data_IF_352010625766
#
_entry.id   IF_352010625766
#
_cell.length_a   1.000
_cell.length_b   1.000
_cell.length_c   1.000
_cell.angle_alpha   90.00
_cell.angle_beta   90.00
_cell.angle_gamma   90.00
#
_symmetry.space_group_name_H-M   'P 1'
#
loop_
_entity.id
_entity.type
_entity.pdbx_description
1 polymer ?
#
# COMPACT_ATOMS: atom_id res chain seq x y z
N UNK A 1 -57.36 -41.71 -38.33
CA UNK A 1 -56.60 -40.71 -37.70
C UNK A 1 -56.17 -39.38 -37.60
N UNK A 2 -56.98 -38.76 -37.03
CA UNK A 2 -57.36 -36.90 -37.32
C UNK A 2 -56.03 -36.77 -37.02
N UNK A 3 -55.65 -35.67 -38.16
CA UNK A 3 -54.12 -34.76 -37.91
C UNK A 3 -54.61 -33.76 -36.57
N UNK A 4 -55.22 -33.61 -36.48
CA UNK A 4 -55.96 -32.77 -34.71
C UNK A 4 -55.49 -33.88 -32.90
N UNK A 5 -55.42 -34.80 -33.26
CA UNK A 5 -54.92 -35.79 -32.05
C UNK A 5 -53.63 -36.45 -32.89
N UNK A 6 -53.12 -36.30 -33.63
CA UNK A 6 -51.33 -36.49 -33.65
C UNK A 6 -50.69 -35.55 -33.16
N UNK A 7 -51.28 -34.01 -33.14
CA UNK A 7 -51.02 -32.73 -32.77
C UNK A 7 -51.44 -32.89 -31.07
N UNK A 8 -52.22 -32.81 -30.67
CA UNK A 8 -52.14 -33.01 -29.26
C UNK A 8 -51.54 -34.24 -28.74
N UNK A 9 -51.71 -35.08 -29.47
CA UNK A 9 -50.06 -36.40 -28.37
C UNK A 9 -49.13 -35.93 -28.56
N UNK A 10 -48.65 -35.32 -29.58
CA UNK A 10 -47.29 -34.57 -30.20
C UNK A 10 -46.77 -33.48 -29.12
N UNK A 11 -48.07 -32.95 -28.84
CA UNK A 11 -48.23 -31.74 -27.77
C UNK A 11 -47.76 -31.94 -26.19
N UNK A 12 -48.61 -33.00 -25.95
CA UNK A 12 -48.10 -33.77 -24.67
C UNK A 12 -47.10 -34.68 -24.26
N UNK A 13 -46.57 -35.29 -25.06
CA UNK A 13 -45.09 -35.55 -25.50
C UNK A 13 -44.11 -34.44 -25.20
N UNK A 14 -44.16 -33.46 -26.02
CA UNK A 14 -43.23 -32.55 -25.94
C UNK A 14 -43.08 -31.67 -24.49
N UNK A 15 -44.50 -31.26 -23.41
CA UNK A 15 -44.77 -30.63 -22.22
C UNK A 15 -44.19 -31.89 -21.52
N UNK A 16 -44.35 -33.19 -21.45
CA UNK A 16 -43.81 -34.34 -20.97
C UNK A 16 -42.12 -34.43 -20.71
N UNK A 17 -41.71 -34.01 -21.77
CA UNK A 17 -40.02 -34.30 -22.08
C UNK A 17 -39.61 -32.83 -20.91
N UNK A 18 -40.48 -31.08 -21.30
CA UNK A 18 -39.68 -30.12 -20.58
C UNK A 18 -40.37 -30.29 -19.24
N UNK A 19 -40.83 -31.40 -18.20
CA UNK A 19 -41.13 -31.31 -17.19
C UNK A 19 -40.10 -31.98 -16.39
N UNK A 20 -39.19 -33.12 -16.83
CA UNK A 20 -37.94 -33.87 -16.62
C UNK A 20 -36.96 -33.34 -16.25
N UNK A 21 -36.13 -33.15 -15.29
CA UNK A 21 -34.80 -32.88 -14.73
C UNK A 21 -35.02 -31.56 -13.81
N UNK A 22 -35.76 -31.18 -13.00
CA UNK A 22 -35.44 -29.57 -12.21
C UNK A 22 -35.79 -30.44 -11.27
N UNK A 23 -36.31 -31.73 -10.87
CA UNK A 23 -36.59 -32.42 -9.16
C UNK A 23 -35.23 -32.62 -8.45
N UNK A 24 -34.94 -32.08 -7.97
CA UNK A 24 -33.24 -32.28 -7.10
C UNK A 24 -32.24 -31.69 -7.89
N UNK A 25 -32.58 -30.30 -8.76
CA UNK A 25 -31.13 -30.31 -9.39
C UNK A 25 -30.14 -29.25 -8.33
N UNK A 26 -31.03 -28.61 -7.76
CA UNK A 26 -30.56 -28.07 -6.22
C UNK A 26 -29.93 -29.15 -5.62
N UNK A 27 -30.02 -30.19 -5.44
CA UNK A 27 -29.59 -31.54 -3.99
C UNK A 27 -28.35 -31.85 -4.82
N UNK A 28 -28.56 -31.84 -5.96
CA UNK A 28 -27.12 -32.73 -7.16
C UNK A 28 -25.99 -31.84 -7.22
N UNK A 29 -26.40 -30.70 -7.45
CA UNK A 29 -25.59 -29.49 -7.35
C UNK A 29 -25.17 -28.91 -6.25
N UNK A 30 -25.40 -29.15 -5.22
CA UNK A 30 -24.97 -28.45 -3.76
C UNK A 30 -23.79 -28.95 -3.40
N UNK A 31 -22.84 -28.29 -3.43
CA UNK A 31 -21.39 -29.18 -2.94
C UNK A 31 -21.12 -29.68 -2.00
N UNK A 32 -20.92 -30.95 -1.83
CA UNK A 32 -20.81 -32.14 -0.59
C UNK A 32 -20.29 -31.71 0.51
N UNK A 33 -19.09 -30.66 0.42
CA UNK A 33 -18.20 -29.90 0.82
C UNK A 33 -17.87 -28.52 1.02
N UNK A 34 -19.49 -28.10 1.20
CA UNK A 34 -19.43 -26.49 1.12
C UNK A 34 -19.88 -26.16 2.52
N UNK A 35 -19.35 -25.43 3.44
CA UNK A 35 -19.78 -25.07 4.74
C UNK A 35 -21.57 -23.98 4.08
N UNK A 36 -22.55 -24.11 4.53
CA UNK A 36 -23.07 -22.84 4.85
C UNK A 36 -22.77 -21.63 5.30
N UNK A 37 -23.49 -20.45 5.02
CA UNK A 37 -23.89 -19.10 5.29
C UNK A 37 -23.60 -19.31 6.75
N UNK A 38 -25.19 -19.74 7.29
CA UNK A 38 -24.78 -20.03 8.51
C UNK A 38 -23.40 -20.45 9.34
N UNK A 39 -23.02 -21.76 9.13
CA UNK A 39 -21.76 -22.24 9.35
C UNK A 39 -20.87 -21.42 9.53
N UNK A 40 -20.54 -21.04 8.88
CA UNK A 40 -19.29 -19.34 8.50
C UNK A 40 -19.19 -18.46 8.82
N UNK A 41 -20.43 -18.07 9.29
CA UNK A 41 -21.15 -16.63 10.62
C UNK A 41 -20.86 -17.22 11.75
N UNK A 42 -21.10 -18.45 12.18
CA UNK A 42 -20.71 -18.82 13.48
C UNK A 42 -20.00 -19.08 14.31
N UNK A 43 -18.68 -19.16 13.46
CA UNK A 43 -17.43 -18.90 13.82
C UNK A 43 -16.43 -17.73 13.78
N UNK A 44 -16.98 -16.31 13.25
CA UNK A 44 -16.35 -15.46 11.99
C UNK A 44 -15.51 -15.85 11.39
N UNK A 45 -15.56 -17.33 11.02
CA UNK A 45 -14.62 -17.81 9.87
C UNK A 45 -14.38 -16.69 8.48
N UNK A 46 -15.73 -15.97 7.79
CA UNK A 46 -15.34 -14.71 6.64
C UNK A 46 -14.78 -13.74 7.15
N UNK A 47 -14.90 -13.78 8.27
CA UNK A 47 -13.57 -12.10 8.87
C UNK A 47 -12.32 -12.81 9.06
N UNK A 48 -11.96 -13.96 9.59
CA UNK A 48 -10.89 -13.76 9.83
C UNK A 48 -10.09 -14.64 8.69
N UNK A 49 -11.02 -15.21 7.42
CA UNK A 49 -10.23 -15.55 6.37
C UNK A 49 -10.02 -13.86 5.49
N UNK A 50 -10.94 -13.37 5.61
CA UNK A 50 -11.20 -11.92 4.85
C UNK A 50 -9.87 -10.84 5.17
N UNK A 51 -10.05 -10.79 6.79
CA UNK A 51 -8.97 -10.01 7.03
C UNK A 51 -7.42 -9.45 6.56
N UNK A 52 -6.65 -10.74 7.06
CA UNK A 52 -5.58 -10.93 6.33
C UNK A 52 -5.13 -10.59 5.35
N UNK A 53 -6.34 -11.01 4.09
CA UNK A 53 -6.42 -10.98 2.82
C UNK A 53 -6.24 -9.47 2.48
N UNK A 54 -7.33 -8.73 3.14
CA UNK A 54 -7.27 -7.18 2.93
C UNK A 54 -6.11 -6.48 3.33
N UNK A 55 -5.28 -6.99 4.51
CA UNK A 55 -3.67 -5.96 4.72
C UNK A 55 -3.25 -6.29 3.73
N UNK A 56 -2.80 -7.33 3.21
CA UNK A 56 -1.59 -8.48 2.27
C UNK A 56 -2.16 -7.22 1.47
N UNK A 57 -2.86 -6.69 0.69
CA UNK A 57 -3.09 -5.91 -0.51
C UNK A 57 -3.06 -4.71 -0.47
N UNK A 58 -2.86 -4.29 0.60
CA UNK A 58 -2.08 -3.10 0.58
C UNK A 58 -0.60 -2.67 0.31
N UNK A 59 0.20 -3.85 0.41
CA UNK A 59 1.29 -3.90 -0.31
C UNK A 59 1.20 -5.21 -0.98
N UNK A 60 0.75 -5.82 -2.13
CA UNK A 60 0.96 -6.71 -2.58
C UNK A 60 2.09 -7.55 -2.80
N UNK A 61 2.21 -8.95 -1.60
CA UNK A 61 3.26 -9.89 -1.67
C UNK A 61 2.93 -10.56 -2.96
N UNK A 62 2.43 -10.44 -4.14
CA UNK A 62 2.50 -11.56 -5.02
C UNK A 62 3.68 -10.56 -6.37
N UNK A 63 3.90 -11.86 -6.93
CA UNK A 63 5.22 -11.24 -7.98
C UNK A 63 5.19 -9.92 -9.12
N UNK A 64 3.74 -10.19 -9.67
CA UNK A 64 3.03 -9.37 -10.77
C UNK A 64 2.11 -8.04 -10.17
N UNK A 65 1.71 -8.22 -8.37
CA UNK A 65 1.30 -6.82 -8.26
C UNK A 65 2.01 -6.02 -7.60
N UNK A 66 2.91 -6.24 -7.07
CA UNK A 66 4.45 -6.41 -6.41
C UNK A 66 5.48 -5.45 -7.61
N UNK A 67 5.57 -6.16 -7.99
CA UNK A 67 6.56 -5.58 -9.34
C UNK A 67 5.67 -4.50 -10.05
N UNK A 68 4.24 -4.48 -10.87
CA UNK A 68 4.12 -3.81 -11.26
C UNK A 68 3.43 -2.36 -10.73
N UNK A 69 3.28 -2.67 -9.46
CA UNK A 69 2.41 -1.07 -8.44
C UNK A 69 3.88 -0.30 -8.20
N UNK A 70 4.91 -1.09 -7.31
CA UNK A 70 5.86 -0.69 -6.65
C UNK A 70 7.08 -0.26 -7.84
N UNK A 71 7.85 -1.37 -7.83
CA UNK A 71 9.31 -1.80 -8.50
C UNK A 71 9.17 -0.42 -10.11
N UNK A 72 8.45 -1.00 -11.39
CA UNK A 72 7.69 -0.77 -12.78
C UNK A 72 7.61 0.60 -12.41
N UNK A 73 6.26 1.14 -12.04
CA UNK A 73 6.13 2.12 -11.50
C UNK A 73 7.03 3.41 -10.40
N UNK A 74 6.58 2.99 -8.97
CA UNK A 74 7.10 3.71 -8.29
C UNK A 74 8.33 3.81 -8.00
N UNK A 75 9.33 3.05 -7.80
CA UNK A 75 10.87 2.97 -7.74
C UNK A 75 11.71 3.46 -8.47
N UNK A 76 11.08 2.79 -9.86
CA UNK A 76 12.24 3.23 -10.99
C UNK A 76 11.20 4.88 -11.27
N UNK A 77 9.78 5.32 -11.59
CA UNK A 77 10.05 6.95 -11.49
C UNK A 77 10.44 7.60 -10.65
N UNK A 78 10.28 7.39 -9.49
CA UNK A 78 11.28 7.64 -8.22
C UNK A 78 12.62 8.21 -8.35
N UNK A 79 13.36 7.07 -8.91
CA UNK A 79 14.48 7.10 -9.10
C UNK A 79 15.34 6.33 -7.99
N UNK A 80 14.82 5.70 -7.18
CA UNK A 80 14.78 4.91 -6.43
C UNK A 80 15.70 3.79 -6.99
N UNK A 81 15.00 2.66 -7.81
CA UNK A 81 15.54 1.76 -8.51
C UNK A 81 15.89 1.92 -9.55
N UNK A 82 16.68 1.49 -10.69
CA UNK A 82 16.85 1.05 -11.95
C UNK A 82 16.89 -0.51 -12.67
N UNK A 83 15.77 -0.23 -13.27
CA UNK A 83 15.69 -1.69 -14.35
C UNK A 83 17.18 -1.95 -15.39
N UNK A 84 17.58 -3.05 -14.69
CA UNK A 84 18.58 -3.91 -16.20
C UNK A 84 17.95 -4.51 -17.13
N UNK A 85 16.72 -5.34 -16.58
CA UNK A 85 16.06 -6.43 -17.83
C UNK A 85 15.50 -5.19 -18.87
N UNK A 86 15.85 -6.38 -20.09
CA UNK A 86 15.39 -5.54 -21.26
C UNK A 86 13.95 -5.78 -21.38
N UNK A 87 12.60 -5.58 -21.18
CA UNK A 87 12.01 -5.61 -21.58
C UNK A 87 11.31 -4.78 -22.83
N UNK A 88 10.84 -5.63 -23.57
CA UNK A 88 10.47 -5.57 -24.76
C UNK A 88 11.35 -4.76 -26.02
N UNK A 89 12.94 -4.93 -25.90
CA UNK A 89 13.93 -4.13 -26.64
C UNK A 89 14.34 -2.94 -26.00
N UNK A 90 13.62 -2.60 -24.72
CA UNK A 90 13.63 -1.54 -24.16
C UNK A 90 14.31 -1.82 -22.42
N UNK A 91 15.57 -1.17 -22.44
CA UNK A 91 16.03 -1.32 -20.90
C UNK A 91 15.56 0.16 -19.99
N UNK A 92 15.23 0.54 -20.88
CA UNK A 92 13.96 2.08 -19.84
C UNK A 92 12.71 2.26 -19.68
N UNK A 93 12.08 2.10 -18.94
CA UNK A 93 10.50 1.70 -18.59
C UNK A 93 10.12 3.17 -18.44
N UNK A 94 11.39 4.41 -18.54
CA UNK A 94 10.58 5.98 -18.56
C UNK A 94 10.16 6.33 -20.57
N UNK A 95 10.42 5.41 -20.87
CA UNK A 95 10.13 5.18 -22.26
C UNK A 95 9.22 4.55 -22.88
N UNK A 96 9.08 3.35 -21.85
CA UNK A 96 7.92 2.14 -22.47
C UNK A 96 7.27 1.62 -21.09
N UNK A 97 6.10 1.43 -21.53
CA UNK A 97 5.71 0.48 -20.20
C UNK A 97 4.56 -0.13 -20.89
N UNK A 98 4.96 -1.63 -20.95
CA UNK A 98 3.60 -2.13 -21.36
C UNK A 98 2.54 -1.98 -21.11
N UNK A 99 1.66 -2.20 -21.64
CA UNK A 99 0.02 -1.82 -21.46
C UNK A 99 -0.49 -2.95 -20.59
N UNK A 100 -0.38 -3.97 -20.90
CA UNK A 100 -0.76 -4.84 -19.54
C UNK A 100 -0.57 -5.39 -18.07
N UNK A 101 1.02 -4.12 -17.68
CA UNK A 101 1.52 -3.65 -16.82
C UNK A 101 0.73 -2.70 -16.61
N UNK A 102 -0.23 -1.40 -17.13
CA UNK A 102 -0.77 -0.27 -16.78
C UNK A 102 -1.88 -0.44 -16.23
N UNK A 103 -2.67 -1.83 -16.56
CA UNK A 103 -4.05 -2.73 -16.02
C UNK A 103 -3.79 -3.10 -14.41
N UNK A 104 -2.70 -3.88 -14.45
CA UNK A 104 -2.60 -4.79 -13.13
C UNK A 104 -2.61 -4.26 -11.59
N UNK A 105 -2.29 -3.28 -11.67
CA UNK A 105 -2.58 -2.09 -10.42
C UNK A 105 -4.20 -2.00 -10.19
N UNK A 106 -4.43 -1.60 -11.54
CA UNK A 106 -6.26 -1.64 -11.25
C UNK A 106 -6.70 -2.79 -11.33
N UNK A 107 -6.36 -3.42 -11.38
CA UNK A 107 -7.49 -4.93 -11.15
C UNK A 107 -7.24 -5.73 -9.87
N UNK A 108 -6.43 -5.01 -9.02
CA UNK A 108 -6.23 -5.45 -7.24
C UNK A 108 -7.73 -4.83 -6.57
N UNK A 109 -8.30 -4.39 -7.14
CA UNK A 109 -9.80 -3.68 -7.15
C UNK A 109 -10.59 -5.41 -6.85
N UNK A 110 -10.59 -6.09 -8.05
CA UNK A 110 -11.78 -7.11 -7.94
C UNK A 110 -11.04 -8.28 -7.10
N UNK A 111 -9.89 -8.28 -6.75
CA UNK A 111 -9.22 -9.04 -5.42
C UNK A 111 -9.60 -8.43 -3.78
N UNK A 112 -9.78 -6.81 -3.93
CA UNK A 112 -10.18 -6.32 -2.28
C UNK A 112 -11.49 -6.36 -2.14
N UNK A 113 -12.14 -6.01 -3.09
CA UNK A 113 -13.92 -5.20 -3.06
C UNK A 113 -14.46 -6.57 -2.32
N UNK A 114 -14.56 -7.82 -3.23
CA UNK A 114 -15.02 -9.00 -2.67
C UNK A 114 -14.52 -9.36 -0.92
N UNK A 115 -13.54 -8.94 -0.42
CA UNK A 115 -13.35 -9.47 1.03
C UNK A 115 -14.00 -8.33 1.46
N UNK A 116 -13.76 -7.42 1.51
CA UNK A 116 -13.80 -6.01 1.70
C UNK A 116 -15.76 -6.41 2.26
N UNK A 117 -16.41 -6.65 1.04
CA UNK A 117 -17.94 -6.82 1.18
C UNK A 117 -18.35 -7.93 2.20
N UNK A 118 -17.52 -9.19 2.49
CA UNK A 118 -17.80 -9.67 2.85
C UNK A 118 -17.65 -9.37 4.76
N UNK A 119 -16.75 -8.79 5.03
CA UNK A 119 -15.88 -8.03 5.90
C UNK A 119 -17.58 -7.40 6.52
N UNK A 120 -17.77 -6.42 5.81
CA UNK A 120 -18.92 -5.19 5.22
C UNK A 120 -20.54 -5.89 6.06
N UNK A 121 -20.42 -7.26 5.15
CA UNK A 121 -21.79 -7.82 5.48
C UNK A 121 -22.00 -8.67 6.85
N UNK A 122 -20.69 -9.27 7.00
CA UNK A 122 -20.77 -10.08 8.51
C UNK A 122 -21.06 -8.88 9.30
N UNK A 123 -20.12 -7.62 9.47
CA UNK A 123 -20.69 -6.65 10.51
C UNK A 123 -21.63 -5.82 10.33
N UNK A 124 -22.87 -6.06 9.53
CA UNK A 124 -23.68 -4.97 8.88
C UNK A 124 -23.07 -3.68 9.15
N UNK A 125 -21.44 -3.39 8.37
CA UNK A 125 -20.73 -1.92 7.89
C UNK A 125 -20.86 -1.65 9.57
N UNK A 126 -20.22 -1.76 10.29
CA UNK A 126 -20.59 -1.19 11.67
C UNK A 126 -19.25 -2.16 12.97
N UNK A 127 -18.80 -1.00 13.95
CA UNK A 127 -17.96 -1.55 14.96
C UNK A 127 -16.48 -2.05 14.28
N UNK A 128 -15.72 -2.55 15.33
CA UNK A 128 -14.31 -2.46 15.40
C UNK A 128 -13.55 -3.34 14.42
N UNK A 129 -14.09 -4.22 13.74
CA UNK A 129 -13.81 -4.93 12.53
C UNK A 129 -13.98 -4.51 11.23
N UNK A 130 -15.21 -3.85 10.95
CA UNK A 130 -15.61 -3.10 9.82
C UNK A 130 -14.61 -1.68 10.17
N UNK A 131 -14.49 -1.05 10.98
CA UNK A 131 -13.35 0.19 11.39
C UNK A 131 -12.07 -0.20 10.65
N UNK A 132 -11.68 -1.10 11.45
CA UNK A 132 -10.40 -1.60 10.69
C UNK A 132 -10.25 -1.89 9.28
N UNK A 133 -11.54 -2.76 9.16
CA UNK A 133 -11.59 -3.25 7.42
C UNK A 133 -11.45 -1.22 6.26
N UNK A 134 -12.08 -0.24 6.47
CA UNK A 134 -12.05 0.91 6.28
C UNK A 134 -10.45 1.71 6.44
N UNK A 135 -9.79 1.45 7.32
CA UNK A 135 -8.17 1.58 7.48
C UNK A 135 -7.62 1.22 6.27
N UNK A 136 -7.49 -0.03 6.28
CA UNK A 136 -6.94 -1.52 5.50
C UNK A 136 -7.65 -0.60 3.75
N UNK A 137 -9.01 -0.46 3.27
CA UNK A 137 -9.34 -0.08 2.35
C UNK A 137 -8.50 1.34 1.61
N UNK A 138 -8.48 2.59 2.93
CA UNK A 138 -7.68 3.83 2.58
C UNK A 138 -6.24 3.23 2.35
N UNK A 139 -5.97 2.36 2.84
CA UNK A 139 -4.19 1.99 3.07
C UNK A 139 -3.99 1.36 1.31
N UNK A 140 -4.82 0.66 0.66
CA UNK A 140 -4.63 0.40 -0.36
C UNK A 140 -5.14 1.45 -1.74
N UNK A 141 -6.54 2.54 -1.58
CA UNK A 141 -7.25 3.09 -2.58
C UNK A 141 -6.39 4.58 -2.42
N UNK A 142 -5.61 4.83 -1.62
CA UNK A 142 -5.30 6.04 -1.83
C UNK A 142 -3.96 5.59 -2.79
N UNK A 143 -3.04 4.79 -2.88
CA UNK A 143 -1.87 4.58 -3.85
C UNK A 143 -2.89 4.72 -5.15
N UNK A 144 -3.95 3.71 -5.10
CA UNK A 144 -4.57 3.69 -6.84
C UNK A 144 -4.87 4.84 -7.30
N UNK A 145 -5.72 5.64 -6.42
CA UNK A 145 -5.89 7.19 -6.72
C UNK A 145 -5.04 7.66 -7.39
N UNK A 146 -3.69 7.57 -6.46
CA UNK A 146 -2.29 8.43 -6.68
C UNK A 146 -1.76 8.37 -8.04
N UNK A 147 -1.97 6.66 -8.61
CA UNK A 147 -1.40 6.47 -10.08
C UNK A 147 -2.25 6.71 -11.05
N UNK A 148 -3.76 6.62 -10.89
CA UNK A 148 -4.61 6.57 -11.85
C UNK A 148 -5.85 7.51 -11.86
N UNK A 149 -5.92 8.80 -10.53
CA UNK A 149 -6.49 9.68 -10.83
C UNK A 149 -7.96 9.05 -10.26
N UNK A 150 -8.93 9.30 -11.03
CA UNK A 150 -10.63 8.95 -10.97
C UNK A 150 -10.32 6.94 -11.16
N UNK A 151 -11.09 6.42 -9.55
CA UNK A 151 -11.05 5.45 -9.63
C UNK A 151 -12.53 5.47 -8.76
N UNK A 152 -13.29 3.63 -9.41
CA UNK A 152 -14.22 3.58 -8.18
C UNK A 152 -14.16 3.44 -7.00
N UNK A 153 -15.14 4.18 -5.96
CA UNK A 153 -14.68 4.09 -5.01
C UNK A 153 -15.82 4.08 -3.80
N UNK A 154 -17.19 5.46 -4.01
CA UNK A 154 -18.17 5.10 -3.61
C UNK A 154 -19.60 4.69 -3.54
N UNK A 155 -19.28 4.02 -4.83
CA UNK A 155 -20.10 3.07 -5.55
C UNK A 155 -20.17 1.87 -5.59
N UNK A 156 -18.71 1.35 -5.39
CA UNK A 156 -18.49 -0.21 -5.79
C UNK A 156 -18.67 -1.21 -4.80
N UNK A 157 -19.43 -0.84 -3.97
CA UNK A 157 -19.63 -1.98 -2.67
C UNK A 157 -20.92 -2.61 -3.12
N UNK A 158 -21.86 -1.87 -3.68
CA UNK A 158 -22.71 -2.16 -4.55
C UNK A 158 -23.11 -3.87 -5.47
N UNK A 159 -22.08 -3.92 -5.61
CA UNK A 159 -21.80 -5.50 -6.60
C UNK A 159 -21.83 -5.41 -8.07
N UNK A 160 -22.54 -3.83 -8.49
CA UNK A 160 -23.04 -3.73 -9.73
C UNK A 160 -21.87 -4.10 -10.97
N UNK A 161 -22.13 -4.66 -12.11
CA UNK A 161 -20.87 -5.01 -12.87
C UNK A 161 -20.37 -3.76 -13.82
N UNK A 162 -21.37 -2.72 -13.28
CA UNK A 162 -20.46 -1.03 -13.91
C UNK A 162 -20.82 -0.10 -13.23
N UNK A 163 -19.67 0.39 -12.43
CA UNK A 163 -19.56 1.19 -11.66
C UNK A 163 -18.89 2.54 -12.11
N UNK A 164 -19.63 3.53 -11.73
CA UNK A 164 -18.98 5.09 -12.41
C UNK A 164 -17.38 5.04 -11.31
N UNK A 165 -16.75 5.91 -12.37
CA UNK A 165 -15.10 6.28 -11.30
C UNK A 165 -16.06 7.82 -10.71
N UNK A 166 -15.48 7.84 -9.35
CA UNK A 166 -15.52 8.68 -8.75
C UNK A 166 -14.09 9.83 -8.73
N UNK A 167 -14.50 11.02 -8.90
CA UNK A 167 -12.62 11.89 -9.17
C UNK A 167 -11.87 12.01 -8.28
N UNK A 168 -10.99 11.97 -8.31
CA UNK A 168 -9.88 12.08 -7.42
C UNK A 168 -10.55 12.84 -5.89
N UNK A 169 -11.14 14.01 -6.34
CA UNK A 169 -11.41 14.56 -5.24
C UNK A 169 -12.51 13.88 -4.01
N UNK A 170 -13.53 13.26 -5.09
CA UNK A 170 -14.18 12.55 -4.11
C UNK A 170 -13.82 11.73 -3.59
N UNK A 171 -13.16 10.77 -4.19
CA UNK A 171 -11.62 9.67 -3.19
C UNK A 171 -11.82 10.00 -2.09
N UNK A 172 -10.61 11.33 -2.13
CA UNK A 172 -9.72 12.01 -1.10
C UNK A 172 -10.60 12.23 -0.03
N UNK A 173 -11.70 13.07 -0.17
CA UNK A 173 -12.79 13.43 0.50
C UNK A 173 -13.42 11.96 1.17
N UNK A 174 -13.93 11.28 0.71
CA UNK A 174 -14.55 9.74 1.19
C UNK A 174 -13.02 8.93 1.68
N UNK A 175 -12.55 9.01 1.62
CA UNK A 175 -11.15 8.41 2.25
C UNK A 175 -11.35 8.94 3.94
N UNK A 176 -11.18 9.94 3.59
CA UNK A 176 -11.32 11.03 5.02
C UNK A 176 -12.17 10.75 5.85
N UNK A 177 -13.25 10.54 5.39
CA UNK A 177 -14.72 10.34 5.87
C UNK A 177 -14.66 9.32 6.37
N UNK A 178 -14.10 8.06 5.46
CA UNK A 178 -13.51 6.78 6.77
C UNK A 178 -12.89 6.54 7.52
N UNK A 179 -11.56 7.44 7.14
CA UNK A 179 -10.99 7.08 8.19
C UNK A 179 -11.41 7.96 9.89
N UNK A 180 -11.90 8.85 9.42
CA UNK A 180 -12.99 9.74 10.71
C UNK A 180 -13.68 8.65 11.01
N UNK A 181 -14.54 7.82 10.80
CA UNK A 181 -15.42 6.93 11.42
C UNK A 181 -14.51 5.91 12.03
N UNK A 182 -13.43 5.52 11.63
CA UNK A 182 -12.90 4.15 11.82
C UNK A 182 -12.32 4.74 12.85
N UNK A 183 -11.23 6.04 13.35
CA UNK A 183 -10.83 6.93 14.29
C UNK A 183 -11.60 6.93 15.72
N UNK A 184 -12.49 7.59 15.37
CA UNK A 184 -13.96 7.61 16.47
C UNK A 184 -14.32 6.15 17.40
N UNK A 185 -14.51 4.99 16.53
CA UNK A 185 -14.84 4.08 16.31
C UNK A 185 -13.93 3.33 17.41
N UNK A 186 -12.83 3.35 17.08
CA UNK A 186 -11.63 2.74 17.66
C UNK A 186 -11.16 3.53 19.26
N UNK A 187 -11.19 4.86 18.65
CA UNK A 187 -10.88 5.05 20.14
C UNK A 187 -11.51 5.28 21.37
N UNK A 188 -13.23 5.07 20.71
CA UNK A 188 -13.96 4.98 21.69
C UNK A 188 -14.31 3.41 22.80
N UNK A 189 -13.75 2.77 21.23
CA UNK A 189 -13.31 1.43 21.94
C UNK A 189 -11.99 1.42 23.12
N UNK A 190 -10.79 1.75 22.44
CA UNK A 190 -9.87 1.49 23.19
C UNK A 190 -10.12 2.34 24.57
N UNK A 191 -10.34 3.33 24.84
CA UNK A 191 -10.78 3.93 25.92
C UNK A 191 -11.96 3.50 26.72
N UNK A 192 -12.60 2.31 26.43
CA UNK A 192 -13.31 1.77 27.38
C UNK A 192 -12.47 -0.11 27.23
N UNK A 193 -12.08 -0.43 26.43
CA UNK A 193 -10.96 -1.59 26.57
C UNK A 193 -9.27 -1.39 26.66
N UNK A 194 -8.54 -0.68 27.11
CA UNK A 194 -7.34 -0.28 26.78
C UNK A 194 -6.59 -1.24 26.61
N UNK A 195 -6.65 -2.60 27.40
CA UNK A 195 -5.96 -3.82 27.05
C UNK A 195 -6.33 -4.75 26.35
N UNK A 196 -7.45 -4.37 25.34
CA UNK A 196 -8.22 -5.27 24.38
C UNK A 196 -7.15 -5.66 23.40
N UNK A 197 -7.28 -7.37 22.99
CA UNK A 197 -6.50 -7.54 21.70
C UNK A 197 -7.60 -7.87 20.69
N UNK A 198 -7.91 -7.53 19.49
CA UNK A 198 -9.42 -7.80 18.35
C UNK A 198 -8.53 -8.66 17.20
N UNK A 199 -8.75 -9.90 17.00
CA UNK A 199 -8.20 -10.58 16.00
C UNK A 199 -6.42 -10.60 15.87
N UNK A 200 -5.95 -10.98 17.04
CA UNK A 200 -4.67 -10.80 17.35
C UNK A 200 -3.65 -11.81 16.37
N UNK A 201 -4.73 -12.62 16.17
CA UNK A 201 -3.95 -14.08 15.00
C UNK A 201 -4.24 -14.06 13.43
N UNK A 202 -4.97 -13.26 13.25
CA UNK A 202 -5.56 -11.96 11.89
C UNK A 202 -4.96 -10.99 11.72
N UNK A 203 -4.57 -10.78 12.40
CA UNK A 203 -3.97 -8.80 12.13
C UNK A 203 -2.18 -9.33 11.57
N UNK A 204 -1.82 -8.63 10.78
CA UNK A 204 -0.76 -8.91 10.43
C UNK A 204 0.25 -8.08 10.78
N UNK A 205 -0.38 -6.66 10.81
CA UNK A 205 0.38 -5.70 11.42
C UNK A 205 0.65 -4.86 12.68
N UNK A 206 -0.19 -5.61 13.35
CA UNK A 206 -0.33 -4.95 14.96
C UNK A 206 -0.74 -5.69 15.73
N UNK A 207 -1.44 -7.17 15.29
CA UNK A 207 -1.49 -8.26 16.54
C UNK A 207 -2.18 -8.09 17.21
N UNK A 208 -3.21 -6.87 16.61
CA UNK A 208 -4.80 -7.14 17.00
C UNK A 208 -4.69 -5.61 18.16
N UNK A 209 -3.42 -5.05 18.42
CA UNK A 209 -3.00 -3.98 19.06
C UNK A 209 -4.21 -2.32 18.80
N UNK A 210 -4.96 -1.90 19.02
CA UNK A 210 -6.18 -1.02 18.48
C UNK A 210 -5.38 0.63 18.59
N UNK A 211 -4.55 0.68 19.59
CA UNK A 211 -3.68 1.73 19.82
C UNK A 211 -2.90 2.16 18.87
N UNK A 212 -2.33 1.23 18.07
CA UNK A 212 -1.11 1.26 17.20
C UNK A 212 -2.14 1.82 16.07
N UNK A 213 -3.42 0.91 15.58
CA UNK A 213 -4.33 0.98 14.70
C UNK A 213 -5.23 2.39 14.73
N UNK A 214 -4.99 3.25 15.82
CA UNK A 214 -5.55 4.28 15.71
C UNK A 214 -4.51 5.41 15.19
N UNK A 215 -3.35 5.38 15.77
CA UNK A 215 -2.30 6.10 15.74
C UNK A 215 -1.90 5.45 14.57
N UNK A 216 -1.74 4.84 13.77
CA UNK A 216 -1.31 4.67 11.84
C UNK A 216 -2.71 5.04 11.11
N UNK A 217 -3.77 5.25 11.41
CA UNK A 217 -5.15 5.56 11.02
C UNK A 217 -4.65 7.26 11.25
N UNK A 218 -4.49 7.82 11.89
CA UNK A 218 -4.20 9.30 12.02
C UNK A 218 -3.13 9.71 11.16
N UNK A 219 -2.67 8.81 11.46
CA UNK A 219 -0.90 9.04 10.04
C UNK A 219 -0.97 9.30 8.97
N UNK A 220 -1.97 8.00 8.48
CA UNK A 220 -2.18 7.66 7.11
C UNK A 220 -3.31 9.01 6.90
N UNK A 221 -4.24 9.72 7.77
CA UNK A 221 -5.07 11.10 7.44
C UNK A 221 -4.27 12.47 7.73
N UNK A 222 -3.20 12.37 7.96
CA UNK A 222 -1.75 13.35 7.93
C UNK A 222 -1.35 13.23 6.51
N UNK A 223 -0.84 12.22 6.20
CA UNK A 223 -0.21 11.46 4.25
C UNK A 223 -1.41 12.42 3.80
N UNK A 224 -2.62 11.77 3.73
CA UNK A 224 -3.45 11.86 2.79
C UNK A 224 -3.58 13.71 2.97
N UNK A 225 -4.12 14.25 3.86
CA UNK A 225 -3.93 16.25 3.87
C UNK A 225 -3.01 16.95 3.43
N UNK A 226 -1.83 16.05 3.90
CA UNK A 226 -0.75 16.91 2.80
C UNK A 226 -0.31 16.90 1.57
N UNK A 227 -0.99 15.87 0.77
CA UNK A 227 -1.51 15.26 -0.23
C UNK A 227 -2.30 16.48 -1.29
N UNK A 228 -2.70 16.88 -0.03
CA UNK A 228 -4.08 17.16 -0.80
C UNK A 228 -4.08 18.94 -0.46
N UNK A 229 -2.98 19.33 0.36
CA UNK A 229 -2.45 20.85 0.66
C UNK A 229 -2.50 22.03 -0.16
N UNK A 230 -2.43 21.56 -1.35
CA UNK A 230 -1.91 22.73 -2.58
C UNK A 230 -3.99 22.83 -3.36
N UNK A 231 -4.63 21.68 -3.49
CA UNK A 231 -5.99 22.03 -3.54
C UNK A 231 -7.10 21.62 -3.29
N UNK A 232 -6.69 21.69 -1.26
CA UNK A 232 -7.96 21.40 -0.85
C UNK A 232 -7.65 22.13 0.61
N UNK A 233 -6.69 23.63 0.72
CA UNK A 233 -5.99 23.65 1.89
C UNK A 233 -6.66 23.98 3.05
N UNK A 234 -8.20 24.26 3.21
CA UNK A 234 -8.60 24.63 4.63
C UNK A 234 -9.09 23.22 4.67
N UNK A 235 -9.56 22.44 4.41
CA UNK A 235 -10.01 20.76 4.57
C UNK A 235 -8.24 19.51 5.30
N UNK A 236 -7.46 20.15 4.35
CA UNK A 236 -6.09 19.71 4.69
C UNK A 236 -5.54 20.21 5.78
N UNK A 237 -5.74 21.65 6.06
CA UNK A 237 -5.01 21.93 7.68
C UNK A 237 -6.05 21.31 8.87
N UNK A 238 -7.56 21.66 8.74
CA UNK A 238 -7.82 20.87 9.65
C UNK A 238 -7.67 18.98 9.75
N UNK A 239 -7.45 18.54 8.78
CA UNK A 239 -7.24 16.95 9.01
C UNK A 239 -6.56 16.88 9.69
N UNK A 240 -5.36 17.41 9.25
CA UNK A 240 -3.56 17.64 9.35
C UNK A 240 -3.86 17.80 11.10
N UNK A 241 -4.18 19.15 12.00
CA UNK A 241 -4.26 19.52 13.00
C UNK A 241 -5.40 18.49 13.85
N UNK A 242 -6.99 18.28 13.69
CA UNK A 242 -6.97 16.92 14.12
C UNK A 242 -6.21 15.67 14.14
N UNK A 243 -5.58 15.26 13.20
CA UNK A 243 -5.02 13.94 13.37
C UNK A 243 -3.81 14.09 14.05
N UNK A 244 -3.27 15.28 14.09
CA UNK A 244 -1.80 15.06 14.82
C UNK A 244 -2.08 15.36 16.50
N UNK A 245 -3.10 16.29 16.46
CA UNK A 245 -3.51 16.77 18.04
C UNK A 245 -4.35 15.54 18.63
N UNK A 246 -4.85 14.50 18.19
CA UNK A 246 -5.60 13.71 18.85
C UNK A 246 -5.09 13.33 19.70
N UNK A 247 -6.05 12.78 20.62
CA UNK A 247 -5.54 12.37 22.57
C UNK A 247 -4.91 10.75 22.21
N UNK A 248 -4.82 10.14 21.03
CA UNK A 248 -3.71 8.85 20.86
C UNK A 248 -2.78 9.09 20.10
N UNK A 249 -2.99 10.18 19.06
CA UNK A 249 -2.02 11.04 18.74
C UNK A 249 -1.48 10.36 16.84
N UNK A 250 -0.53 10.53 16.57
CA UNK A 250 -0.08 9.47 15.32
C UNK A 250 1.08 8.93 15.45
N UNK A 251 1.87 7.90 14.57
CA UNK A 251 2.61 7.34 14.84
C UNK A 251 3.97 7.90 14.94
N UNK A 252 5.12 7.81 16.12
CA UNK A 252 6.34 8.80 16.52
C UNK A 252 6.92 7.96 17.27
N UNK A 253 7.00 6.94 16.78
CA UNK A 253 8.14 5.69 17.55
C UNK A 253 8.05 5.02 16.50
N UNK A 254 9.26 4.20 16.85
CA UNK A 254 9.63 2.68 15.60
C UNK A 254 8.75 1.77 16.03
N UNK A 255 8.49 1.56 17.07
CA UNK A 255 8.01 0.20 17.21
C UNK A 255 6.48 0.43 16.89
N UNK A 256 6.01 1.29 16.76
CA UNK A 256 4.44 1.52 16.02
C UNK A 256 4.72 1.66 14.55
N UNK A 257 5.80 1.34 13.44
CA UNK A 257 5.77 1.20 12.54
C UNK A 257 5.00 0.53 12.07
N UNK A 258 3.89 1.41 10.60
CA UNK A 258 3.33 -0.25 10.06
C UNK A 258 3.82 -1.11 9.41
N UNK A 259 3.91 -2.45 9.64
CA UNK A 259 4.91 -3.01 8.73
C UNK A 259 3.85 -4.33 8.74
N UNK A 260 3.74 -5.23 7.51
CA UNK A 260 3.48 -6.47 7.43
C UNK A 260 4.95 -7.49 7.34
N UNK A 261 4.57 -8.34 8.40
CA UNK A 261 5.86 -9.40 8.83
C UNK A 261 5.21 -10.57 7.91
N UNK A 262 5.25 -10.87 6.25
CA UNK A 262 5.00 -12.18 5.80
C UNK A 262 6.08 -12.91 6.24
N UNK A 263 5.64 -14.28 6.27
CA UNK A 263 6.93 -15.85 6.04
C UNK A 263 6.46 -15.89 4.85
N UNK A 264 8.07 -15.59 4.42
CA UNK A 264 8.58 -16.21 2.83
C UNK A 264 8.76 -14.51 1.54
N UNK A 265 9.04 -14.90 0.40
CA UNK A 265 9.70 -14.17 -0.33
C UNK A 265 9.26 -12.41 0.12
N UNK A 266 10.32 -11.63 0.94
CA UNK A 266 10.16 -9.95 0.36
C UNK A 266 10.13 -9.70 -1.45
N UNK A 267 9.06 -9.44 -1.46
CA UNK A 267 8.90 -9.14 -3.13
C UNK A 267 10.18 -7.73 -3.64
N UNK A 268 10.59 -7.34 -2.78
CA UNK A 268 11.86 -5.94 -3.01
C UNK A 268 13.14 -7.38 -3.00
N UNK A 269 13.36 -8.07 -2.29
CA UNK A 269 14.34 -8.84 -2.37
C UNK A 269 13.98 -10.35 -3.28
N UNK A 270 13.00 -10.51 -3.97
CA UNK A 270 12.75 -11.09 -5.32
C UNK A 270 13.62 -10.41 -6.59
N UNK A 271 12.99 -9.51 -6.45
CA UNK A 271 13.10 -8.27 -7.67
C UNK A 271 14.48 -7.83 -7.49
N UNK A 272 15.03 -8.00 -6.48
CA UNK A 272 16.90 -7.03 -6.58
C UNK A 272 17.73 -7.95 -6.74
N UNK A 273 17.60 -9.23 -6.39
CA UNK A 273 18.84 -11.05 -5.56
C UNK A 273 18.28 -11.61 -6.57
N UNK A 274 16.93 -12.32 -6.32
CA UNK A 274 16.60 -13.61 -6.96
C UNK A 274 16.29 -13.42 -8.33
N UNK A 275 16.02 -12.29 -8.68
CA UNK A 275 15.91 -12.38 -10.30
C UNK A 275 16.66 -11.29 -11.26
N UNK A 276 17.09 -10.58 -9.90
CA UNK A 276 17.87 -9.65 -10.83
C UNK A 276 17.87 -8.46 -12.02
N UNK A 277 16.34 -8.17 -11.56
CA UNK A 277 15.90 -7.51 -12.43
C UNK A 277 16.04 -5.66 -12.30
N UNK A 278 16.21 -5.56 -10.99
CA UNK A 278 16.51 -4.09 -10.64
C UNK A 278 18.16 -3.50 -9.78
N UNK A 279 18.72 -2.59 -9.64
CA UNK A 279 19.38 -1.96 -9.27
C UNK A 279 19.33 -0.86 -8.88
N UNK A 280 19.95 -0.66 -7.78
CA UNK A 280 19.42 0.93 -7.34
C UNK A 280 20.15 2.11 -8.07
N UNK A 281 19.10 2.46 -8.18
CA UNK A 281 19.95 4.41 -9.04
C UNK A 281 21.01 5.27 -8.73
N UNK A 282 21.47 5.39 -9.83
CA UNK A 282 22.61 6.83 -9.50
C UNK A 282 21.89 7.54 -8.38
N UNK A 283 20.75 8.03 -8.81
CA UNK A 283 20.31 9.50 -8.51
C UNK A 283 20.24 9.35 -6.78
N UNK A 284 20.08 7.90 -6.16
CA UNK A 284 19.79 7.93 -4.56
C UNK A 284 21.17 7.31 -4.14
N UNK A 285 22.06 6.82 -4.87
CA UNK A 285 23.54 6.60 -4.48
C UNK A 285 23.85 7.45 -4.60
N UNK A 286 24.35 8.42 -5.34
CA UNK A 286 24.87 10.23 -5.66
C UNK A 286 24.69 10.99 -4.32
N UNK A 287 23.11 11.31 -4.55
CA UNK A 287 22.56 12.03 -3.05
C UNK A 287 23.28 11.70 -2.12
N UNK A 288 23.54 10.52 -1.23
CA UNK A 288 23.74 9.90 -0.55
C UNK A 288 25.11 9.66 -0.26
N UNK A 289 25.73 9.51 -1.25
CA UNK A 289 27.19 9.43 -1.49
C UNK A 289 28.01 11.07 -1.12
N UNK A 290 27.22 12.07 -1.58
CA UNK A 290 27.14 13.31 -1.58
C UNK A 290 26.93 13.87 -0.23
N UNK A 291 26.16 13.50 0.45
CA UNK A 291 25.62 13.74 1.97
C UNK A 291 26.97 12.57 2.99
N UNK A 292 27.47 11.88 2.55
CA UNK A 292 28.39 11.02 3.44
C UNK A 292 27.20 10.16 4.08
N UNK A 293 26.07 9.72 4.03
CA UNK A 293 25.39 9.16 4.21
C UNK A 293 25.78 7.94 5.20
N UNK A 294 25.46 7.91 6.51
CA UNK A 294 25.70 6.19 7.41
C UNK A 294 24.59 5.08 6.74
N UNK A 295 23.61 5.62 6.35
CA UNK A 295 22.86 4.67 6.52
C UNK A 295 22.96 4.01 4.62
N UNK A 296 23.85 4.36 3.89
CA UNK A 296 24.25 3.78 2.65
C UNK A 296 24.53 1.90 3.03
N UNK A 297 25.05 2.03 3.92
CA UNK A 297 25.54 0.64 4.75
C UNK A 297 24.73 -0.35 4.86
N UNK A 298 23.59 0.47 4.90
CA UNK A 298 22.33 -0.48 5.60
C UNK A 298 21.87 -0.45 4.51
N UNK A 299 21.43 0.28 3.62
CA UNK A 299 20.51 0.10 2.35
C UNK A 299 20.81 -0.71 0.88
N UNK A 300 22.51 -0.66 1.19
CA UNK A 300 23.08 -0.73 -0.06
C UNK A 300 24.26 -1.83 -0.14
N UNK A 301 24.33 -3.11 -0.91
CA UNK A 301 25.63 -3.70 -1.10
C UNK A 301 26.46 -2.64 -1.29
N UNK A 302 27.84 -2.48 -1.16
CA UNK A 302 29.44 -1.90 -1.71
C UNK A 302 29.45 -2.62 -3.30
N UNK A 303 29.61 -1.77 -4.00
CA UNK A 303 29.91 -1.83 -5.48
C UNK A 303 31.42 -2.37 -5.43
N UNK A 304 30.80 -3.15 -7.06
CA UNK A 304 32.29 -3.72 -7.57
C UNK A 304 33.11 -3.28 -8.16
N UNK A 305 32.82 -2.05 -8.42
CA UNK A 305 33.90 -0.61 -8.86
C UNK A 305 35.26 -0.86 -8.32
N UNK A 306 36.02 -0.71 -9.45
CA UNK A 306 37.56 0.26 -8.53
C UNK A 306 37.36 1.30 -7.89
N UNK A 307 38.05 1.82 -6.47
CA UNK A 307 37.30 3.10 -5.73
C UNK A 307 36.39 2.43 -4.97
N UNK A 308 35.63 1.42 -4.47
CA UNK A 308 34.73 0.84 -3.57
C UNK A 308 34.11 2.23 -2.80
N UNK A 309 32.69 1.74 -3.24
CA UNK A 309 31.56 2.45 -3.06
C UNK A 309 30.56 2.42 -2.79
N UNK A 310 29.53 3.42 -3.06
CA UNK A 310 27.79 2.68 -3.27
C UNK A 310 27.35 3.48 -5.02
N UNK A 311 27.68 2.83 -6.20
CA UNK A 311 27.20 2.87 -7.19
C UNK A 311 26.15 2.30 -8.05
N UNK A 312 24.87 3.23 -8.05
CA UNK A 312 23.78 3.29 -8.54
C UNK A 312 23.56 3.15 -10.03
N UNK A 313 22.88 2.44 -11.17
CA UNK A 313 22.59 2.72 -12.29
C UNK A 313 21.86 3.51 -12.47
N UNK A 314 22.75 4.68 -13.57
CA UNK A 314 22.12 5.86 -14.32
C UNK A 314 20.79 5.93 -14.30
N UNK A 315 19.59 6.90 -14.11
CA UNK A 315 18.12 6.44 -14.60
C UNK A 315 18.21 6.61 -15.95
N UNK A 316 17.44 5.82 -16.88
CA UNK A 316 17.27 5.81 -18.09
C UNK A 316 18.44 5.48 -19.02
N UNK A 317 19.58 5.01 -18.71
CA UNK A 317 20.74 4.29 -19.28
C UNK A 317 20.25 3.10 -19.76
N UNK A 318 20.83 2.87 -21.30
CA UNK A 318 20.95 1.01 -21.50
C UNK A 318 22.23 0.67 -20.93
N UNK A 319 22.03 0.05 -19.86
CA UNK A 319 23.16 -1.05 -19.16
C UNK A 319 22.85 -2.33 -19.91
N UNK A 320 23.78 -2.93 -20.63
CA UNK A 320 23.65 -4.15 -20.93
C UNK A 320 24.80 -4.39 -20.25
N UNK A 321 24.79 -6.21 -19.78
CA UNK A 321 25.86 -6.84 -20.09
C UNK A 321 26.54 -7.20 -18.34
N UNK A 322 27.93 -7.20 -18.88
CA UNK A 322 28.46 -8.00 -17.57
C UNK A 322 28.82 -6.97 -16.25
N UNK A 323 28.73 -5.82 -16.92
CA UNK A 323 29.35 -4.54 -15.59
C UNK A 323 27.68 -4.44 -14.87
N UNK A 324 27.00 -4.64 -14.88
CA UNK A 324 25.78 -4.74 -14.36
C UNK A 324 25.63 -5.01 -13.00
N UNK A 325 26.14 -6.27 -12.57
CA UNK A 325 26.46 -7.07 -11.28
C UNK A 325 28.04 -6.07 -10.65
N UNK A 326 28.01 -5.30 -11.03
CA UNK A 326 28.76 -4.51 -10.41
C UNK A 326 28.70 -3.28 -9.33
N UNK A 327 27.14 -2.71 -10.04
CA UNK A 327 26.24 -1.83 -9.44
C UNK A 327 25.64 -2.10 -8.01
N UNK A 328 26.23 -1.29 -6.75
CA UNK A 328 25.47 -1.87 -5.51
C UNK A 328 23.83 -2.02 -6.36
N UNK A 329 23.43 -2.93 -5.25
CA UNK A 329 21.58 -3.64 -4.89
C UNK A 329 21.87 -3.79 -3.85
N UNK A 330 19.87 -3.36 -3.69
CA UNK A 330 19.85 -2.89 -2.30
C UNK A 330 19.93 -4.46 -1.07
N UNK A 331 20.21 -3.81 -0.26
CA UNK A 331 20.52 -4.60 0.79
C UNK A 331 19.65 -5.11 1.63
N UNK A 332 18.40 -5.85 1.12
CA UNK A 332 17.21 -6.75 1.91
C UNK A 332 17.25 -8.20 2.17
N UNK A 333 17.20 -8.48 2.63
CA UNK A 333 16.47 -9.83 3.13
C UNK A 333 15.87 -10.95 2.67
N UNK A 334 15.30 -11.98 2.25
CA UNK A 334 14.34 -12.73 2.04
C UNK A 334 13.02 -12.69 2.81
N UNK A 335 13.46 -12.06 4.37
CA UNK A 335 11.97 -12.45 5.18
C UNK A 335 12.25 -10.91 5.95
N UNK A 336 12.40 -10.25 5.35
CA UNK A 336 12.77 -8.58 5.32
C UNK A 336 11.01 -8.04 5.69
N UNK A 337 10.55 -7.56 6.64
CA UNK A 337 9.10 -7.28 6.50
C UNK A 337 8.61 -5.90 5.64
N UNK A 338 7.65 -5.64 4.87
CA UNK A 338 7.28 -4.77 3.93
C UNK A 338 6.82 -3.60 4.82
N UNK A 339 7.39 -2.27 4.48
CA UNK A 339 6.59 -1.28 5.37
C UNK A 339 5.94 -0.46 4.81
N UNK A 340 4.69 -0.25 4.89
CA UNK A 340 3.81 0.71 5.04
C UNK A 340 3.79 2.00 4.98
N UNK A 341 4.49 2.42 6.28
CA UNK A 341 3.91 3.80 6.73
C UNK A 341 4.68 3.97 8.42
N UNK A 342 5.98 4.61 8.40
CA UNK A 342 7.29 4.81 9.34
C UNK A 342 6.76 6.19 10.07
N UNK A 343 7.61 6.03 11.79
CA UNK A 343 7.31 7.03 12.35
C UNK A 343 8.50 8.70 11.69
N UNK A 344 9.22 7.98 11.04
CA UNK A 344 10.54 8.47 10.10
C UNK A 344 9.07 9.80 9.27
N UNK A 345 8.88 8.88 8.20
CA UNK A 345 7.61 9.87 7.71
C UNK A 345 7.28 10.57 8.04
N UNK A 346 6.17 10.18 9.39
CA UNK A 346 5.30 10.93 10.02
C UNK A 346 5.69 12.52 10.74
N UNK A 347 7.12 12.07 11.14
CA UNK A 347 7.75 13.09 11.52
C UNK A 347 8.05 14.46 10.21
N UNK A 348 8.90 14.24 9.13
CA UNK A 348 8.73 14.86 7.77
C UNK A 348 7.45 15.19 7.60
N UNK A 349 6.36 14.89 7.74
CA UNK A 349 4.35 15.55 7.07
C UNK A 349 4.73 16.42 8.11
N UNK A 350 4.66 16.31 9.95
CA UNK A 350 4.54 17.32 10.58
C UNK A 350 5.87 18.46 10.38
N UNK A 351 6.90 18.04 9.76
CA UNK A 351 7.40 19.07 9.83
C UNK A 351 7.18 20.24 8.87
N UNK A 352 7.02 19.68 7.97
CA UNK A 352 6.43 20.17 6.25
C UNK A 352 5.02 21.05 7.40
N UNK A 353 4.05 20.70 7.72
CA UNK A 353 2.79 21.22 7.94
C UNK A 353 2.93 22.39 8.80
N UNK A 354 4.27 22.23 9.62
CA UNK A 354 4.54 22.84 11.22
C UNK A 354 5.48 24.04 10.38
N UNK A 355 6.27 24.01 8.88
CA UNK A 355 6.76 24.94 8.18
C UNK A 355 5.62 25.96 7.40
N UNK A 356 4.56 25.32 7.20
CA UNK A 356 3.47 26.21 6.30
C UNK A 356 2.42 27.47 7.89
N UNK A 357 2.59 26.52 9.25
CA UNK A 357 2.56 27.51 10.00
C UNK A 357 1.06 26.89 10.45
N UNK A 358 0.76 25.17 10.35
CA UNK A 358 -0.36 24.63 10.58
C UNK A 358 0.20 24.02 12.46
N UNK A 359 -0.92 23.73 13.05
CA UNK A 359 -0.72 23.47 14.60
C UNK A 359 -0.58 21.88 14.66
N UNK A 360 0.87 21.90 14.61
CA UNK A 360 1.53 20.27 14.89
C UNK A 360 2.03 19.22 16.17
N UNK A 361 1.38 20.43 17.43
CA UNK A 361 1.74 19.97 18.72
C UNK A 361 2.71 21.09 19.12
N UNK A 362 2.98 22.51 18.93
CA UNK A 362 4.21 23.52 19.84
C UNK A 362 5.27 22.85 18.87
N UNK A 363 5.64 21.82 18.49
CA UNK A 363 7.16 21.53 17.87
C UNK A 363 7.98 22.32 16.91
N UNK A 364 8.79 23.00 16.56
CA UNK A 364 9.04 23.61 15.65
C UNK A 364 9.56 22.41 13.84
N UNK A 365 9.63 23.04 13.09
CA UNK A 365 9.89 22.48 11.59
C UNK A 365 11.13 21.61 12.10
N UNK A 366 12.17 22.42 12.33
CA UNK A 366 13.35 22.33 12.79
C UNK A 366 13.27 20.87 13.58
N UNK A 367 13.03 20.99 14.30
CA UNK A 367 13.14 19.58 15.87
C UNK A 367 12.26 18.30 15.60
N UNK A 368 11.37 18.35 14.41
CA UNK A 368 10.68 17.22 13.44
C UNK A 368 10.92 17.11 12.48
N UNK A 369 11.70 17.60 12.07
CA UNK A 369 12.50 17.02 10.58
C UNK A 369 13.96 16.30 11.22
N UNK A 370 15.10 17.35 12.21
CA UNK A 370 15.71 16.59 13.03
C UNK A 370 15.35 15.36 13.93
N UNK A 371 14.12 15.28 14.28
CA UNK A 371 13.54 13.72 14.77
C UNK A 371 13.45 12.79 13.98
N UNK A 372 12.54 13.65 12.19
CA UNK A 372 12.52 12.07 11.62
C UNK A 372 13.91 11.65 11.01
N UNK A 373 15.10 12.67 10.77
CA UNK A 373 16.36 12.13 10.56
C UNK A 373 16.83 10.88 11.58
N UNK A 374 16.54 11.29 13.29
CA UNK A 374 16.59 9.93 14.41
C UNK A 374 15.92 9.30 14.22
N UNK A 375 15.11 8.91 13.65
CA UNK A 375 13.85 8.01 13.55
C UNK A 375 14.33 7.00 12.16
N UNK A 376 15.24 7.74 11.16
CA UNK A 376 15.02 6.89 10.18
C UNK A 376 16.40 6.20 10.73
N UNK A 377 17.68 7.13 11.42
CA UNK A 377 19.01 6.56 11.52
C UNK A 377 18.69 5.32 12.85
N UNK A 378 17.64 5.66 13.90
CA UNK A 378 17.49 4.34 14.72
C UNK A 378 17.10 3.31 13.89
N UNK A 379 16.16 3.39 12.85
CA UNK A 379 15.35 2.33 12.37
C UNK A 379 16.10 1.57 11.32
N UNK A 380 16.84 1.89 10.78
CA UNK A 380 18.29 1.26 10.04
C UNK A 380 19.74 0.59 10.70
N UNK A 381 19.90 0.98 11.97
CA UNK A 381 20.72 0.74 12.96
C UNK A 381 22.08 1.50 12.59
N UNK A 382 21.98 2.98 12.18
CA UNK A 382 23.02 3.80 11.41
C UNK A 382 23.79 4.14 12.73
N UNK A 383 23.69 4.01 14.27
CA UNK A 383 23.95 4.88 14.70
C UNK A 383 23.40 6.15 14.94
N UNK A 384 24.46 6.80 15.70
CA UNK A 384 23.81 8.64 16.12
C UNK A 384 23.84 9.46 14.60
N UNK A 385 22.63 10.20 14.58
CA UNK A 385 22.23 11.29 13.59
C UNK A 385 22.92 12.10 13.79
N UNK A 386 23.60 12.77 14.75
CA UNK A 386 23.61 14.30 15.38
C UNK A 386 24.69 14.61 14.77
N UNK A 387 26.05 13.91 14.42
CA UNK A 387 27.03 14.44 13.32
C UNK A 387 26.60 14.40 12.21
N UNK A 388 25.74 14.00 11.87
CA UNK A 388 25.24 14.13 10.38
C UNK A 388 24.17 15.05 10.16
N UNK A 389 23.37 15.55 11.13
CA UNK A 389 22.63 16.83 11.24
C UNK A 389 23.43 17.67 11.40
N UNK A 390 24.79 17.53 11.35
CA UNK A 390 25.75 18.66 12.20
C UNK A 390 26.26 19.42 10.97
N UNK A 391 26.15 17.94 9.96
CA UNK A 391 27.43 17.89 8.73
C UNK A 391 27.29 19.16 8.07
N UNK A 392 28.33 19.92 7.22
CA UNK A 392 28.46 20.79 6.38
C UNK A 392 28.70 19.97 4.85
N UNK A 393 28.30 18.59 4.59
CA UNK A 393 28.76 17.90 3.53
C UNK A 393 27.39 18.15 2.75
N UNK A 394 27.78 18.41 1.48
CA UNK A 394 26.92 18.82 0.05
C UNK A 394 26.82 17.35 -0.82
N UNK A 395 25.94 16.93 -1.05
CA UNK A 395 26.18 16.03 -2.96
C UNK A 395 26.98 17.03 -4.04
N UNK A 396 27.68 16.28 -4.61
CA UNK A 396 28.45 17.11 -5.63
C UNK A 396 27.57 17.45 -6.75
N UNK A 397 26.66 16.29 -6.81
CA UNK A 397 25.31 16.73 -7.71
C UNK A 397 25.02 17.87 -7.78
N UNK A 398 25.04 18.60 -6.82
CA UNK A 398 24.37 19.87 -6.57
C UNK A 398 24.77 20.91 -7.37
N UNK A 399 26.31 21.05 -7.49
CA UNK A 399 27.39 22.17 -7.65
C UNK A 399 26.82 21.95 -9.46
N UNK A 400 26.29 20.51 -9.81
CA UNK A 400 26.29 20.12 -11.63
C UNK A 400 24.93 20.45 -11.81
N UNK A 401 23.88 21.08 -10.78
CA UNK A 401 22.49 20.58 -11.10
C UNK A 401 22.15 22.13 -11.49
N UNK A 402 22.98 23.34 -11.12
CA UNK A 402 22.51 24.30 -11.64
C UNK A 402 22.35 24.37 -13.37
N UNK A 403 21.15 24.49 -13.95
CA UNK A 403 20.63 24.45 -15.26
C UNK A 403 21.32 25.89 -15.41
N UNK A 404 21.96 25.94 -16.44
CA UNK A 404 22.08 27.40 -17.36
C UNK A 404 20.73 27.90 -17.31
N UNK A 405 20.82 29.05 -16.54
CA UNK A 405 19.45 29.75 -16.48
C UNK A 405 19.74 30.40 -18.09
N UNK A 406 19.46 30.25 -18.89
CA UNK A 406 18.85 30.87 -20.09
C UNK A 406 17.81 30.75 -20.58
#
# INVERSE_FOLDING_TARGET
MNISKKILVTSLVIAGVLSSCTKGFDEINAPENTFTKEQLRGDNYEIAASFPKLQSLIVPADQSGYFQHFSLTGDIWGRFLMSNTKWNNNFSVYRYMHEGWLNTPFNILTSFYPEFRKVKEATNGQGITFALALINRVGLMHRLTDLYGPIPYTQIEGGNLKVAYDSQEVVYKAMLADLNTAINDLTLYVSANPSAKVMADQDLIYRGDLTKWVRFANSLKLRLAMRMRYVEPTLAKTAVEEAVNHTIGVITDNADNAIIRQKGNSMLWLITNAWSDARVAADLTSYMNGYSDPRRASYFTASGFTGAGYDGIRSGSNQDGSEYNKYSNVKVGNNDPTIILTASEVAFLKAEAALIGWNVGGATAKSLYEDGVRLSFAQWGAGSADSYLTSTATPVSYTHLTLPTN
#
